data_IF_923268029148
#
_entry.id   IF_923268029148
#
_cell.length_a   1.000
_cell.length_b   1.000
_cell.length_c   1.000
_cell.angle_alpha   90.00
_cell.angle_beta   90.00
_cell.angle_gamma   90.00
#
_symmetry.space_group_name_H-M   'P 1'
#
loop_
_entity.id
_entity.type
_entity.pdbx_description
1 polymer ?
#
# COMPACT_ATOMS: atom_id res chain seq x y z
N UNK A 1 -37.16 34.42 -7.12
CA UNK A 1 -37.20 33.04 -6.58
C UNK A 1 -36.37 32.21 -7.87
N UNK A 2 -35.26 31.48 -6.54
CA UNK A 2 -34.58 30.63 -7.18
C UNK A 2 -33.58 30.75 -8.43
N UNK A 3 -32.25 30.93 -8.52
CA UNK A 3 -31.44 29.99 -8.09
C UNK A 3 -30.62 29.12 -8.94
N UNK A 4 -29.51 29.26 -9.53
CA UNK A 4 -28.04 28.27 -9.50
C UNK A 4 -27.58 29.12 -11.22
N UNK A 5 -26.21 29.23 -10.57
CA UNK A 5 -25.25 28.73 -10.56
C UNK A 5 -24.62 28.12 -11.79
N UNK A 6 -23.52 28.30 -11.87
CA UNK A 6 -22.15 28.84 -11.87
C UNK A 6 -20.79 28.15 -12.99
N UNK A 7 -19.52 28.97 -12.95
CA UNK A 7 -18.95 28.20 -13.63
C UNK A 7 -18.36 26.73 -14.82
N UNK A 8 -17.83 27.08 -16.06
CA UNK A 8 -16.86 26.01 -16.33
C UNK A 8 -16.03 26.96 -17.73
N UNK A 9 -14.98 27.54 -17.70
CA UNK A 9 -14.02 28.10 -19.05
C UNK A 9 -12.59 28.28 -18.25
N UNK A 10 -11.70 27.48 -18.52
CA UNK A 10 -9.99 27.63 -18.27
C UNK A 10 -9.66 26.82 -18.07
N UNK A 11 -8.54 25.82 -19.21
CA UNK A 11 -8.04 25.70 -20.33
C UNK A 11 -7.80 24.63 -20.52
N UNK A 12 -7.93 23.94 -22.25
CA UNK A 12 -7.29 23.15 -22.84
C UNK A 12 -5.69 23.45 -22.98
N UNK A 13 -5.15 22.42 -22.88
CA UNK A 13 -3.50 22.37 -23.04
C UNK A 13 -3.67 21.16 -23.85
N UNK A 14 -3.47 21.08 -25.48
CA UNK A 14 -2.96 20.31 -26.39
C UNK A 14 -1.63 20.57 -26.34
N UNK A 15 -1.06 19.13 -26.34
CA UNK A 15 0.29 19.14 -26.98
C UNK A 15 0.27 17.64 -27.87
N UNK A 16 0.72 17.38 -28.94
CA UNK A 16 1.02 16.67 -29.83
C UNK A 16 2.34 16.81 -30.34
N UNK A 17 2.97 15.41 -30.18
CA UNK A 17 3.81 15.28 -31.16
C UNK A 17 4.74 14.03 -31.27
N UNK A 18 3.77 13.46 -32.61
CA UNK A 18 4.23 12.06 -32.88
C UNK A 18 5.30 11.94 -33.73
N UNK A 19 6.59 11.73 -33.42
CA UNK A 19 7.85 11.30 -34.30
C UNK A 19 8.38 9.51 -34.15
N UNK A 20 8.28 8.69 -34.78
CA UNK A 20 8.59 7.51 -34.73
C UNK A 20 10.37 6.98 -34.75
N UNK A 21 10.46 5.72 -34.06
CA UNK A 21 11.66 5.09 -34.64
C UNK A 21 12.99 5.65 -33.50
N UNK A 22 13.14 4.82 -32.75
CA UNK A 22 14.25 3.91 -31.98
C UNK A 22 14.15 5.81 -31.00
N UNK A 23 13.44 5.11 -29.76
CA UNK A 23 13.19 5.52 -28.61
C UNK A 23 14.99 5.39 -27.66
N UNK A 24 15.69 6.48 -27.94
CA UNK A 24 17.00 6.66 -27.64
C UNK A 24 16.01 6.50 -25.76
N UNK A 25 16.64 5.73 -24.68
CA UNK A 25 16.20 5.83 -22.98
C UNK A 25 16.02 7.58 -22.92
N UNK A 26 14.95 7.97 -22.30
CA UNK A 26 14.70 9.01 -21.91
C UNK A 26 15.53 9.03 -20.62
N UNK A 27 16.56 10.32 -20.68
CA UNK A 27 16.79 10.84 -19.60
C UNK A 27 16.66 12.19 -18.67
N UNK A 28 15.65 11.27 -17.66
CA UNK A 28 15.06 11.90 -16.97
C UNK A 28 15.64 13.33 -16.39
N UNK A 29 16.72 13.26 -16.27
CA UNK A 29 17.69 14.62 -15.88
C UNK A 29 17.60 15.97 -16.65
N UNK A 30 17.97 15.67 -17.76
CA UNK A 30 17.57 16.58 -19.18
C UNK A 30 16.00 16.55 -19.83
N UNK A 31 15.30 15.89 -19.86
CA UNK A 31 14.20 16.22 -20.03
C UNK A 31 13.04 16.83 -19.30
N UNK A 32 12.82 17.86 -20.74
CA UNK A 32 11.35 18.32 -19.87
C UNK A 32 10.54 17.77 -19.60
N UNK A 33 10.07 18.32 -17.65
CA UNK A 33 8.84 17.72 -17.38
C UNK A 33 7.61 18.49 -17.02
N UNK A 34 6.65 17.89 -16.88
CA UNK A 34 5.42 18.16 -16.55
C UNK A 34 5.27 18.52 -15.22
N UNK A 35 5.19 19.74 -14.33
CA UNK A 35 5.34 19.77 -13.08
C UNK A 35 3.53 20.03 -12.82
N UNK A 36 3.20 18.76 -11.49
CA UNK A 36 2.04 18.50 -11.31
C UNK A 36 1.77 18.18 -9.90
N UNK A 37 1.03 18.17 -9.09
CA UNK A 37 0.68 17.39 -7.69
C UNK A 37 0.45 16.19 -8.13
N UNK A 38 0.75 15.15 -6.67
CA UNK A 38 0.45 13.43 -6.94
C UNK A 38 -1.54 13.36 -6.98
N UNK A 39 -2.09 14.31 -5.99
CA UNK A 39 -3.46 14.70 -6.47
C UNK A 39 -4.19 14.57 -7.88
N UNK A 40 -3.05 15.40 -8.36
CA UNK A 40 -3.82 16.09 -9.81
C UNK A 40 -2.94 15.14 -10.91
N UNK A 41 -2.24 14.29 -10.56
CA UNK A 41 -1.62 13.07 -11.24
C UNK A 41 -2.66 12.20 -10.89
N UNK A 42 -2.93 11.75 -10.28
CA UNK A 42 -3.95 10.75 -10.12
C UNK A 42 -5.36 10.88 -10.05
N UNK A 43 -5.83 12.29 -10.56
CA UNK A 43 -7.25 12.83 -11.32
C UNK A 43 -6.95 12.33 -12.29
N UNK A 44 -6.10 12.46 -13.58
CA UNK A 44 -5.98 11.85 -14.43
C UNK A 44 -6.45 10.52 -15.34
N UNK A 45 -6.51 9.76 -13.96
CA UNK A 45 -6.70 8.43 -14.59
C UNK A 45 -8.25 8.04 -14.33
N UNK A 46 -8.99 9.26 -13.85
CA UNK A 46 -9.91 8.79 -13.50
C UNK A 46 -11.54 8.73 -14.38
N UNK A 47 -11.03 9.31 -15.79
CA UNK A 47 -12.05 9.27 -16.48
C UNK A 47 -11.52 8.13 -17.58
N UNK A 48 -10.35 7.23 -17.79
CA UNK A 48 -10.25 6.74 -18.46
C UNK A 48 -8.42 6.03 -18.52
N UNK A 49 -8.48 5.25 -17.06
CA UNK A 49 -7.04 4.64 -17.07
C UNK A 49 -6.35 4.20 -17.94
N UNK A 50 -6.78 3.25 -19.23
CA UNK A 50 -5.60 2.79 -19.85
C UNK A 50 -5.48 3.72 -20.76
N UNK A 51 -6.33 4.40 -21.14
CA UNK A 51 -6.10 5.28 -22.35
C UNK A 51 -4.77 6.71 -21.61
N UNK A 52 -4.99 6.72 -20.36
CA UNK A 52 -4.13 7.84 -19.77
C UNK A 52 -3.02 6.99 -19.42
N UNK A 53 -2.87 6.12 -19.00
CA UNK A 53 -1.37 5.53 -19.12
C UNK A 53 -0.38 5.52 -20.58
N UNK A 54 -1.39 5.11 -21.66
CA UNK A 54 -0.85 5.08 -22.85
C UNK A 54 -0.70 6.17 -22.79
N UNK A 55 -1.36 7.33 -23.27
CA UNK A 55 -0.55 8.57 -23.60
C UNK A 55 0.22 8.77 -22.89
N UNK A 56 0.79 8.68 -21.73
CA UNK A 56 1.95 9.15 -20.53
C UNK A 56 3.06 8.43 -20.36
N UNK A 57 3.21 6.88 -20.95
CA UNK A 57 4.30 6.11 -20.73
C UNK A 57 5.17 6.73 -21.41
N UNK A 58 6.54 6.87 -20.55
CA UNK A 58 7.61 7.19 -20.98
C UNK A 58 7.93 9.00 -20.74
N UNK A 59 7.04 9.04 -20.11
CA UNK A 59 6.52 11.20 -20.53
C UNK A 59 7.13 11.24 -19.19
N UNK A 60 8.62 12.30 -18.43
CA UNK A 60 8.53 12.70 -17.30
C UNK A 60 8.05 13.69 -16.47
N UNK A 61 7.72 13.53 -15.31
CA UNK A 61 6.48 14.65 -14.47
C UNK A 61 8.00 15.16 -13.34
N UNK A 62 7.25 15.65 -13.19
CA UNK A 62 7.81 16.56 -11.98
C UNK A 62 6.51 16.68 -10.77
N UNK A 63 6.76 15.46 -9.75
CA UNK A 63 5.18 15.42 -8.92
C UNK A 63 5.63 15.65 -7.47
N UNK A 64 4.61 16.73 -6.79
CA UNK A 64 4.91 17.04 -5.65
C UNK A 64 3.65 16.44 -4.64
N UNK A 65 3.75 15.77 -3.54
CA UNK A 65 3.02 14.87 -2.76
C UNK A 65 3.51 14.49 -1.19
N UNK A 66 2.70 14.37 -0.75
CA UNK A 66 3.17 13.96 0.48
C UNK A 66 3.60 12.61 0.49
N UNK A 67 5.11 12.85 1.52
CA UNK A 67 5.78 11.51 1.85
C UNK A 67 5.31 10.20 2.41
N UNK A 68 4.71 9.15 2.27
CA UNK A 68 4.17 8.44 2.84
C UNK A 68 5.53 7.28 3.29
N UNK A 69 5.90 6.96 2.13
CA UNK A 69 7.27 6.02 2.40
C UNK A 69 8.36 6.05 1.94
N UNK A 70 9.59 5.55 2.62
CA UNK A 70 10.82 6.20 1.88
C UNK A 70 11.90 4.53 2.40
N UNK A 71 12.13 3.65 1.72
CA UNK A 71 12.85 2.36 2.40
C UNK A 71 13.94 2.76 1.60
N UNK A 72 14.83 1.68 2.12
CA UNK A 72 16.43 1.53 2.15
C UNK A 72 16.73 0.72 0.87
N UNK A 73 16.10 0.67 0.29
CA UNK A 73 16.00 -0.09 -1.37
C UNK A 73 15.81 1.68 -2.02
N UNK A 74 16.10 2.93 -2.05
CA UNK A 74 15.64 4.29 -2.46
C UNK A 74 14.54 4.10 -3.45
N UNK A 75 13.42 3.62 -3.01
CA UNK A 75 11.78 3.80 -3.56
C UNK A 75 11.64 5.07 -2.68
N UNK A 76 10.84 5.84 -2.94
CA UNK A 76 9.95 7.14 -2.55
C UNK A 76 8.25 6.80 -2.73
N UNK A 77 7.46 6.74 -1.78
CA UNK A 77 6.17 6.98 -2.17
C UNK A 77 5.51 7.89 -1.52
N UNK A 78 4.75 8.67 -2.75
CA UNK A 78 3.89 9.58 -1.86
C UNK A 78 2.20 9.06 -2.16
N UNK A 79 1.22 9.34 -0.71
CA UNK A 79 0.22 9.52 -0.95
C UNK A 79 -0.49 10.00 -1.33
N UNK A 80 -2.02 9.78 -2.02
CA UNK A 80 -2.70 10.80 -2.25
C UNK A 80 -4.60 10.84 -2.01
N UNK A 81 -4.74 11.17 -1.40
CA UNK A 81 -6.17 11.65 -1.23
C UNK A 81 -7.18 11.14 -2.14
N UNK A 82 -6.93 10.53 -3.32
CA UNK A 82 -7.35 10.42 -4.73
C UNK A 82 -7.42 9.10 -4.73
N UNK A 83 -8.57 8.69 -5.59
CA UNK A 83 -9.01 7.01 -6.26
C UNK A 83 -8.59 7.29 -7.44
N UNK A 84 -7.94 5.98 -8.18
CA UNK A 84 -8.41 5.82 -9.38
C UNK A 84 -8.96 4.48 -9.88
N UNK A 85 -10.13 5.05 -10.25
CA UNK A 85 -11.17 3.96 -10.51
C UNK A 85 -12.23 3.78 -9.32
N UNK A 86 -11.97 2.11 -8.85
CA UNK A 86 -13.13 1.81 -7.46
C UNK A 86 -12.19 2.58 -6.28
N UNK A 87 -13.16 2.97 -5.22
CA UNK A 87 -12.96 3.32 -3.85
C UNK A 87 -11.54 3.29 -2.71
N UNK A 88 -10.33 2.40 -3.53
CA UNK A 88 -9.40 2.57 -2.67
C UNK A 88 -8.42 3.63 -3.39
N UNK A 89 -7.78 4.46 -2.09
CA UNK A 89 -6.67 5.71 -2.11
C UNK A 89 -5.61 5.31 -3.06
N UNK A 90 -5.15 6.26 -4.13
CA UNK A 90 -4.21 5.56 -5.07
C UNK A 90 -2.68 6.08 -4.59
N UNK A 91 -1.59 5.21 -4.82
CA UNK A 91 -0.45 5.85 -4.47
C UNK A 91 0.33 6.04 -5.46
N UNK A 92 1.56 7.06 -5.65
CA UNK A 92 2.35 7.38 -6.76
C UNK A 92 4.03 6.38 -6.16
N UNK A 93 4.77 5.55 -6.63
CA UNK A 93 5.91 4.81 -6.32
C UNK A 93 7.17 5.44 -7.76
N UNK A 94 8.14 5.52 -7.06
CA UNK A 94 9.07 6.42 -7.26
C UNK A 94 10.00 5.16 -7.08
N UNK A 95 11.02 4.44 -8.23
CA UNK A 95 12.15 3.95 -8.06
C UNK A 95 13.33 4.44 -8.22
N UNK A 96 13.94 5.19 -7.23
CA UNK A 96 15.09 6.47 -7.60
C UNK A 96 16.31 5.35 -8.16
N UNK A 97 17.41 6.79 -9.06
CA UNK A 97 18.32 5.70 -9.53
C UNK A 97 18.93 6.21 -8.87
N UNK A 98 19.90 4.87 -8.13
CA UNK A 98 21.06 4.37 -7.49
C UNK A 98 22.70 5.30 -7.78
N UNK A 99 22.84 6.01 -9.11
CA UNK A 99 23.85 6.36 -9.70
C UNK A 99 23.55 7.82 -9.22
N UNK A 100 21.97 8.60 -9.54
CA UNK A 100 22.12 10.33 -9.06
C UNK A 100 21.17 10.36 -7.72
N UNK A 101 21.21 9.44 -6.57
CA UNK A 101 20.25 9.65 -5.68
C UNK A 101 21.43 9.45 -4.13
N UNK A 102 22.13 9.79 -4.65
CA UNK A 102 23.86 9.51 -3.59
C UNK A 102 23.47 10.93 -2.98
N UNK A 103 22.79 11.94 -2.28
CA UNK A 103 22.74 12.76 -1.42
C UNK A 103 20.99 12.75 -0.99
N UNK A 104 19.80 12.06 -1.13
CA UNK A 104 18.97 12.21 0.00
C UNK A 104 19.09 12.85 0.84
N UNK A 105 18.11 13.94 1.55
CA UNK A 105 18.52 14.15 2.75
C UNK A 105 17.60 13.63 3.64
N UNK A 106 17.61 13.58 5.01
CA UNK A 106 16.63 12.70 6.36
C UNK A 106 15.63 13.16 5.40
N UNK A 107 14.43 12.41 5.01
CA UNK A 107 13.35 12.03 4.97
C UNK A 107 12.13 11.47 6.18
N UNK A 108 11.35 11.88 6.38
CA UNK A 108 10.40 11.89 6.95
C UNK A 108 8.69 11.21 6.61
N UNK A 109 8.53 10.55 6.93
CA UNK A 109 7.08 10.09 7.27
C UNK A 109 5.90 12.08 6.79
N UNK A 110 5.16 12.14 5.99
CA UNK A 110 4.19 13.61 6.20
C UNK A 110 4.94 14.63 5.69
N UNK A 111 6.24 14.22 5.34
CA UNK A 111 7.41 15.66 5.09
C UNK A 111 6.76 15.92 3.21
N UNK A 112 6.31 16.87 2.82
CA UNK A 112 6.11 17.15 1.37
C UNK A 112 7.09 17.17 0.82
N UNK A 113 7.27 16.43 -0.64
CA UNK A 113 8.62 15.87 -1.46
C UNK A 113 8.00 16.23 -2.78
N UNK A 114 9.74 16.75 -3.37
CA UNK A 114 9.14 16.89 -4.99
C UNK A 114 10.14 15.95 -5.67
N UNK A 115 9.96 14.96 -6.47
CA UNK A 115 10.23 14.11 -6.97
C UNK A 115 10.06 14.38 -9.03
N UNK A 116 11.42 14.06 -9.50
CA UNK A 116 11.28 13.91 -10.71
C UNK A 116 11.14 12.56 -11.45
N UNK A 117 10.29 11.79 -12.15
CA UNK A 117 10.24 10.93 -12.57
C UNK A 117 9.84 10.63 -14.03
N UNK A 118 10.26 9.46 -14.40
CA UNK A 118 9.51 8.41 -15.67
C UNK A 118 8.68 7.68 -15.53
N UNK A 119 7.44 8.11 -15.98
CA UNK A 119 6.31 7.10 -15.51
C UNK A 119 6.01 5.89 -16.47
N UNK A 120 6.04 4.81 -16.06
CA UNK A 120 5.90 3.48 -16.58
C UNK A 120 5.05 2.59 -16.51
N UNK A 121 4.05 2.76 -15.29
CA UNK A 121 3.02 1.66 -15.35
C UNK A 121 1.66 2.59 -14.32
N UNK A 122 0.72 2.12 -15.09
CA UNK A 122 -1.05 2.03 -14.05
C UNK A 122 -1.48 0.58 -13.40
N UNK A 123 -1.06 0.31 -12.38
CA UNK A 123 -1.86 -0.89 -11.87
C UNK A 123 -3.03 -0.11 -10.92
N UNK A 124 -3.63 -1.45 -10.10
CA UNK A 124 -4.99 -1.01 -9.60
C UNK A 124 -4.97 0.23 -8.86
N UNK A 125 -3.93 0.28 -8.11
CA UNK A 125 -4.06 1.08 -6.84
C UNK A 125 -2.76 1.82 -6.58
N UNK A 126 -1.75 1.84 -8.09
CA UNK A 126 -0.58 2.99 -7.97
C UNK A 126 -0.18 2.94 -8.92
N UNK A 127 0.80 3.85 -8.93
CA UNK A 127 1.16 4.56 -10.37
C UNK A 127 2.81 4.47 -10.38
N UNK A 128 3.65 4.01 -11.61
CA UNK A 128 4.73 3.70 -11.10
C UNK A 128 5.69 4.80 -11.96
N UNK A 129 7.19 5.07 -11.64
CA UNK A 129 7.89 6.37 -11.75
C UNK A 129 9.25 5.39 -11.96
N UNK A 130 9.46 5.06 -12.76
CA UNK A 130 11.68 4.82 -12.87
C UNK A 130 12.33 5.71 -13.36
N UNK A 131 13.50 5.80 -12.87
CA UNK A 131 14.92 6.92 -13.19
C UNK A 131 14.33 7.95 -12.00
N UNK A 132 13.69 7.53 -11.35
CA UNK A 132 13.06 9.06 -10.08
C UNK A 132 14.38 9.92 -9.83
N UNK A 133 14.38 10.74 -9.88
CA UNK A 133 15.34 11.80 -9.01
C UNK A 133 14.75 12.83 -7.80
N UNK A 134 15.13 13.20 -6.97
CA UNK A 134 14.81 13.89 -5.89
C UNK A 134 15.08 15.33 -6.45
N UNK A 135 14.18 16.49 -6.15
CA UNK A 135 14.14 17.49 -6.20
C UNK A 135 14.31 18.26 -4.68
N UNK A 136 13.21 18.24 -4.41
CA UNK A 136 13.44 18.95 -2.75
C UNK A 136 12.50 18.56 -1.61
N UNK A 137 12.33 18.77 -0.55
CA UNK A 137 11.36 19.00 0.48
C UNK A 137 11.16 19.96 1.48
N UNK A 138 9.71 19.80 2.19
CA UNK A 138 9.45 20.93 3.45
C UNK A 138 8.83 19.51 4.33
N UNK A 139 9.61 20.11 5.38
CA UNK A 139 9.97 19.49 6.36
C UNK A 139 8.21 19.66 7.13
N UNK A 140 7.60 18.05 7.70
CA UNK A 140 5.82 18.13 8.22
C UNK A 140 6.57 19.00 9.39
N UNK A 141 5.50 20.09 9.67
CA UNK A 141 5.28 21.02 10.67
C UNK A 141 4.94 20.31 12.12
N UNK A 142 5.61 20.14 13.22
CA UNK A 142 5.34 19.40 14.18
C UNK A 142 3.86 19.82 14.84
N UNK A 143 2.64 19.56 14.81
CA UNK A 143 1.93 19.72 16.01
C UNK A 143 2.13 19.12 17.20
N UNK A 144 2.65 20.52 18.40
CA UNK A 144 3.05 20.24 19.31
C UNK A 144 2.67 18.78 20.48
N UNK A 145 3.46 17.81 20.63
CA UNK A 145 3.03 17.50 21.82
C UNK A 145 2.52 17.65 23.17
N UNK A 146 1.41 17.29 23.12
CA UNK A 146 0.77 17.78 24.44
C UNK A 146 0.30 15.81 25.24
N UNK A 147 0.74 15.82 26.24
CA UNK A 147 0.43 14.75 27.07
C UNK A 147 -0.65 14.04 27.30
N UNK A 148 -0.86 12.72 27.35
CA UNK A 148 -2.01 12.20 27.66
C UNK A 148 -2.76 13.14 29.28
N UNK A 149 -4.25 13.23 28.38
CA UNK A 149 -5.48 13.82 29.47
C UNK A 149 -6.87 12.46 28.26
N UNK A 150 -7.28 11.49 29.18
CA UNK A 150 -8.70 10.98 28.50
C UNK A 150 -9.53 11.85 28.49
N UNK A 151 -10.08 12.65 27.61
CA UNK A 151 -11.34 13.24 27.99
C UNK A 151 -12.33 12.47 26.73
N UNK A 152 -13.40 11.58 27.11
CA UNK A 152 -14.47 10.60 26.42
C UNK A 152 -14.92 12.07 25.68
N UNK A 153 -14.75 11.51 24.02
CA UNK A 153 -15.74 12.57 23.68
C UNK A 153 -16.30 11.92 22.21
N UNK A 154 -17.40 11.40 22.37
CA UNK A 154 -17.90 10.08 21.97
C UNK A 154 -19.01 10.76 20.73
N UNK A 155 -17.85 11.68 19.43
CA UNK A 155 -18.49 11.93 18.05
C UNK A 155 -17.99 11.07 17.07
N UNK A 156 -19.67 10.00 16.48
CA UNK A 156 -19.23 9.24 15.24
C UNK A 156 -17.85 8.84 14.36
N UNK A 157 -17.33 8.46 15.31
CA UNK A 157 -15.68 8.28 14.09
C UNK A 157 -15.74 7.47 12.89
N UNK A 158 -15.96 7.64 12.18
CA UNK A 158 -15.40 6.75 10.40
C UNK A 158 -14.13 6.37 10.89
N UNK A 159 -14.87 4.84 11.31
CA UNK A 159 -13.77 3.79 11.38
C UNK A 159 -12.25 3.88 10.65
N UNK A 160 -11.29 4.10 11.04
CA UNK A 160 -10.18 4.57 10.11
C UNK A 160 -9.88 3.40 10.27
N UNK A 161 -10.08 2.50 8.99
CA UNK A 161 -9.68 1.00 8.28
C UNK A 161 -8.40 1.33 7.86
N UNK A 162 -7.85 2.15 7.53
CA UNK A 162 -6.42 2.00 6.82
C UNK A 162 -5.52 1.89 8.32
N UNK A 163 -5.68 2.64 9.35
CA UNK A 163 -5.11 2.56 10.45
C UNK A 163 -4.95 1.19 10.84
N UNK A 164 -5.99 -0.11 10.60
CA UNK A 164 -5.98 -0.94 11.35
C UNK A 164 -5.25 -1.85 10.46
N UNK A 165 -5.43 -1.80 8.56
CA UNK A 165 -4.31 -2.50 8.10
C UNK A 165 -3.17 -2.40 8.02
N UNK A 166 -2.00 -1.29 8.45
CA UNK A 166 -1.25 -0.53 8.34
C UNK A 166 -0.75 -1.04 9.58
N UNK A 167 -1.68 -0.88 10.47
CA UNK A 167 -0.88 -1.70 11.79
C UNK A 167 -0.57 -3.04 11.68
N UNK A 168 -1.48 -3.50 11.27
CA UNK A 168 -1.75 -5.12 11.15
C UNK A 168 -0.26 -5.62 9.80
N UNK A 169 -0.16 -4.35 8.83
CA UNK A 169 0.67 -5.08 7.86
C UNK A 169 2.35 -5.09 8.77
N UNK A 170 2.61 -3.69 9.21
CA UNK A 170 3.59 -3.72 9.73
C UNK A 170 4.18 -4.57 11.22
N UNK A 171 3.02 -5.11 11.35
CA UNK A 171 3.60 -5.94 12.71
C UNK A 171 3.83 -7.23 11.58
N UNK A 172 3.13 -7.93 10.62
CA UNK A 172 3.74 -9.00 9.56
C UNK A 172 5.22 -8.96 9.25
N UNK A 173 4.89 -7.29 8.54
CA UNK A 173 6.43 -7.49 7.95
C UNK A 173 7.92 -7.58 9.12
N UNK A 174 7.96 -7.22 10.06
CA UNK A 174 8.47 -8.04 11.17
C UNK A 174 8.72 -9.52 11.25
N UNK A 175 8.28 -10.04 11.05
CA UNK A 175 8.42 -11.47 10.75
C UNK A 175 8.47 -12.25 9.75
N UNK A 176 7.92 -11.44 8.87
CA UNK A 176 7.62 -12.64 7.22
C UNK A 176 8.09 -11.76 5.99
N UNK A 177 8.67 -12.25 5.04
CA UNK A 177 8.43 -11.13 4.34
C UNK A 177 7.66 -10.59 3.03
N UNK A 178 7.16 -9.01 3.10
CA UNK A 178 6.13 -8.67 2.22
C UNK A 178 5.72 -9.74 1.04
N UNK A 179 6.37 -10.19 0.39
CA UNK A 179 6.12 -11.05 -1.09
C UNK A 179 5.03 -12.10 -0.13
N UNK A 180 5.20 -12.45 0.68
CA UNK A 180 4.28 -13.74 1.73
C UNK A 180 3.44 -13.89 2.65
N UNK A 181 2.74 -12.48 2.55
CA UNK A 181 0.97 -12.20 2.49
C UNK A 181 0.86 -11.07 2.48
N UNK A 182 -0.53 -11.05 2.48
CA UNK A 182 -1.12 -9.94 2.46
C UNK A 182 -2.23 -9.51 3.63
N UNK A 183 -2.49 -8.13 3.63
CA UNK A 183 -3.58 -7.29 4.67
C UNK A 183 -4.59 -6.81 3.72
N UNK A 184 -5.56 -6.79 4.37
CA UNK A 184 -7.00 -6.61 3.12
C UNK A 184 -8.26 -6.42 4.50
N UNK A 185 -9.16 -5.68 4.57
CA UNK A 185 -10.41 -5.79 4.82
C UNK A 185 -11.64 -6.32 3.94
N UNK A 186 -11.97 -7.37 4.74
CA UNK A 186 -13.08 -8.30 3.81
C UNK A 186 -14.50 -8.08 4.21
N UNK A 187 -15.03 -7.00 3.16
CA UNK A 187 -16.53 -6.95 3.44
C UNK A 187 -17.35 -7.73 3.58
N UNK A 188 -16.99 -8.54 2.95
CA UNK A 188 -18.28 -10.17 3.00
C UNK A 188 -18.58 -10.53 4.03
N UNK A 189 -17.57 -10.63 4.67
CA UNK A 189 -17.19 -11.13 6.15
C UNK A 189 -17.45 -10.43 7.88
N UNK A 190 -16.98 -8.60 7.08
CA UNK A 190 -16.76 -7.81 7.86
C UNK A 190 -15.54 -7.97 8.68
N UNK A 191 -14.32 -8.34 8.28
CA UNK A 191 -13.25 -9.33 9.01
C UNK A 191 -12.24 -8.28 7.78
N UNK A 192 -11.01 -7.74 9.29
CA UNK A 192 -9.43 -7.55 8.24
C UNK A 192 -8.65 -9.01 8.30
N UNK A 193 -8.79 -9.41 6.84
CA UNK A 193 -7.61 -10.75 6.52
C UNK A 193 -6.99 -10.28 6.43
N UNK A 194 -5.80 -11.08 7.41
CA UNK A 194 -4.52 -11.87 7.11
C UNK A 194 -4.51 -12.65 6.32
N UNK A 195 -3.49 -13.11 5.03
CA UNK A 195 -3.12 -14.35 4.55
C UNK A 195 -1.69 -14.18 4.85
N UNK A 196 -0.91 -15.25 4.82
CA UNK A 196 0.14 -15.92 4.66
C UNK A 196 0.45 -16.92 3.76
N UNK A 197 1.65 -17.16 2.88
CA UNK A 197 2.08 -17.86 1.98
C UNK A 197 3.31 -18.04 2.90
N UNK A 198 3.97 -19.17 2.73
CA UNK A 198 5.31 -19.92 3.12
C UNK A 198 6.03 -20.98 2.12
N UNK A 199 7.18 -20.67 1.94
CA UNK A 199 7.85 -21.86 0.84
C UNK A 199 7.78 -22.98 1.76
N UNK A 200 7.54 -24.11 0.94
CA UNK A 200 7.62 -25.44 1.56
C UNK A 200 6.48 -25.69 2.71
N UNK A 201 6.19 -24.78 3.23
CA UNK A 201 4.12 -24.79 3.56
C UNK A 201 3.44 -26.08 3.49
N UNK A 202 3.25 -26.55 2.53
CA UNK A 202 2.51 -27.58 1.83
C UNK A 202 3.10 -28.73 2.35
N UNK A 203 4.25 -28.98 2.06
CA UNK A 203 4.95 -30.16 1.97
C UNK A 203 5.22 -30.51 3.64
N UNK A 204 5.51 -29.08 4.70
CA UNK A 204 5.53 -29.55 6.13
C UNK A 204 4.21 -29.98 6.51
N UNK A 205 2.93 -30.01 6.05
CA UNK A 205 1.24 -30.64 5.88
C UNK A 205 1.59 -31.61 5.95
N UNK A 206 2.06 -32.38 4.24
CA UNK A 206 2.28 -33.45 4.59
C UNK A 206 2.92 -34.74 4.81
N UNK A 207 4.16 -34.07 5.37
CA UNK A 207 5.19 -35.07 6.08
C UNK A 207 4.82 -35.36 7.71
N UNK A 208 4.45 -33.57 8.10
CA UNK A 208 3.71 -33.85 9.86
C UNK A 208 2.51 -34.96 9.53
N UNK A 209 1.69 -35.19 8.62
CA UNK A 209 0.62 -36.59 8.92
C UNK A 209 0.96 -37.92 9.28
N UNK A 210 2.99 -37.60 8.70
CA UNK A 210 3.38 -39.07 8.99
C UNK A 210 4.30 -39.27 10.09
N UNK A 211 4.70 -37.90 10.84
CA UNK A 211 5.65 -37.72 11.78
C UNK A 211 5.40 -37.06 12.61
N UNK A 212 4.98 -37.56 13.92
CA UNK A 212 4.91 -36.79 14.96
C UNK A 212 5.62 -35.90 15.77
N UNK A 213 6.77 -35.61 14.98
CA UNK A 213 7.76 -34.94 15.73
C UNK A 213 7.14 -33.24 15.00
N UNK A 214 7.47 -33.82 13.55
CA UNK A 214 6.65 -32.74 12.81
C UNK A 214 4.76 -32.06 13.00
N UNK A 215 4.31 -33.06 13.40
CA UNK A 215 2.88 -32.60 13.86
C UNK A 215 3.30 -31.90 15.49
N UNK A 216 4.31 -32.26 16.11
CA UNK A 216 4.04 -31.32 17.69
C UNK A 216 5.13 -30.01 16.97
N UNK A 217 5.80 -29.47 16.13
CA UNK A 217 6.21 -28.12 15.36
C UNK A 217 5.13 -27.55 14.38
N UNK A 218 4.45 -28.69 14.41
CA UNK A 218 3.36 -27.64 13.08
C UNK A 218 2.12 -27.26 14.33
N UNK A 219 2.02 -27.82 15.52
CA UNK A 219 0.75 -27.59 16.86
C UNK A 219 1.57 -26.23 17.37
N UNK A 220 3.19 -26.68 17.57
CA UNK A 220 3.61 -25.34 17.72
C UNK A 220 3.90 -23.78 17.22
N UNK A 221 3.44 -24.18 15.78
CA UNK A 221 3.17 -22.95 14.80
C UNK A 221 1.79 -22.40 15.25
N UNK A 222 0.64 -23.43 15.25
CA UNK A 222 -0.41 -22.96 15.21
C UNK A 222 -0.87 -22.26 16.31
N UNK A 223 -0.17 -22.64 18.00
CA UNK A 223 -0.49 -21.75 18.99
C UNK A 223 0.29 -20.28 18.93
N UNK A 224 1.23 -19.92 18.08
CA UNK A 224 2.23 -19.12 18.00
C UNK A 224 1.29 -18.13 17.02
N UNK A 225 0.53 -18.97 16.47
CA UNK A 225 -0.15 -18.06 15.44
C UNK A 225 -1.82 -17.62 15.61
N UNK A 226 -1.84 -18.45 17.00
CA UNK A 226 -3.56 -17.90 17.65
C UNK A 226 -3.16 -16.74 18.75
N UNK A 227 -1.87 -16.77 19.52
CA UNK A 227 -1.47 -15.84 20.44
C UNK A 227 -1.38 -14.76 19.68
N UNK A 228 -0.48 -14.58 17.87
CA UNK A 228 0.02 -13.15 17.61
C UNK A 228 -1.46 -13.22 16.84
N UNK A 229 -2.64 -13.51 16.79
CA UNK A 229 -3.97 -13.12 15.87
C UNK A 229 -5.03 -12.75 16.99
N UNK A 230 -4.43 -13.21 18.27
CA UNK A 230 -5.31 -12.21 19.50
C UNK A 230 -4.85 -11.06 19.70
N UNK A 231 -3.47 -10.99 19.75
CA UNK A 231 -2.94 -9.77 19.80
C UNK A 231 -3.49 -8.82 18.56
N UNK A 232 -3.44 -9.04 17.46
CA UNK A 232 -3.98 -8.16 16.02
C UNK A 232 -5.21 -8.15 16.49
N UNK A 233 -5.99 -8.81 17.29
CA UNK A 233 -7.34 -8.66 17.22
C UNK A 233 -7.62 -7.65 18.52
N UNK A 234 -7.00 -7.57 19.40
CA UNK A 234 -6.90 -6.84 20.52
C UNK A 234 -6.58 -5.46 20.23
N UNK A 235 -5.23 -5.27 19.20
CA UNK A 235 -4.73 -4.08 18.79
C UNK A 235 -5.53 -3.48 17.48
N UNK A 236 -6.48 -4.35 17.06
CA UNK A 236 -7.65 -3.64 16.18
C UNK A 236 -9.02 -3.07 16.52
N UNK A 237 -9.42 -3.45 17.76
CA UNK A 237 -10.28 -3.35 18.34
C UNK A 237 -10.01 -1.91 19.25
N UNK A 238 -8.67 -1.39 19.40
CA UNK A 238 -8.38 -0.45 19.91
C UNK A 238 -8.62 1.23 18.83
N UNK A 239 -8.42 0.78 17.36
CA UNK A 239 -9.20 1.97 16.31
C UNK A 239 -10.50 1.12 16.15
N UNK A 240 -11.17 0.40 15.84
CA UNK A 240 -12.65 -0.35 15.70
C UNK A 240 -12.62 -0.91 16.28
N UNK A 241 -13.61 -0.10 17.23
CA UNK A 241 -14.36 -0.91 18.28
C UNK A 241 -15.50 -2.34 17.68
N UNK A 242 -15.70 -2.93 16.34
CA UNK A 242 -16.09 -3.71 15.91
C UNK A 242 -15.32 -4.93 14.65
N UNK A 243 -14.11 -4.60 14.68
CA UNK A 243 -12.79 -5.14 14.05
C UNK A 243 -13.17 -6.66 14.55
N UNK A 244 -13.09 -7.37 13.60
CA UNK A 244 -12.75 -9.09 13.38
C UNK A 244 -11.42 -9.27 12.40
N UNK A 245 -10.41 -9.80 13.28
CA UNK A 245 -9.18 -10.02 12.64
C UNK A 245 -9.20 -12.04 12.47
N UNK A 246 -8.86 -12.23 10.90
CA UNK A 246 -9.20 -13.62 10.35
C UNK A 246 -7.95 -13.54 9.61
N UNK A 247 -7.14 -14.48 10.41
CA UNK A 247 -5.63 -15.02 9.57
C UNK A 247 -5.76 -16.58 9.34
N UNK A 248 -5.26 -16.30 7.86
CA UNK A 248 -5.04 -17.35 6.72
C UNK A 248 -3.91 -18.27 6.79
N UNK A 249 -3.32 -19.67 6.99
CA UNK A 249 -2.33 -19.87 6.26
C UNK A 249 -2.67 -20.55 4.67
N UNK A 250 -1.82 -20.22 3.82
CA UNK A 250 -2.25 -20.69 2.70
C UNK A 250 -1.54 -21.29 2.13
N UNK A 251 -1.99 -22.16 1.16
CA UNK A 251 -1.39 -23.33 0.49
C UNK A 251 -0.47 -22.34 -0.81
N UNK A 252 0.68 -22.55 -1.00
CA UNK A 252 1.78 -21.90 -1.22
C UNK A 252 1.89 -22.18 -3.46
N UNK A 253 1.32 -23.18 -3.03
CA UNK A 253 0.91 -23.70 -4.84
C UNK A 253 -0.33 -23.06 -5.44
N UNK A 254 -1.28 -23.09 -4.72
CA UNK A 254 -2.95 -22.39 -4.57
C UNK A 254 -3.32 -21.28 -3.61
N UNK A 255 -2.85 -20.25 -3.43
CA UNK A 255 -3.34 -19.16 -1.96
C UNK A 255 -5.22 -19.38 -2.22
N UNK A 256 -5.65 -19.92 -3.38
CA UNK A 256 -7.63 -20.07 -2.99
C UNK A 256 -7.42 -21.56 -1.66
N UNK A 257 -6.57 -22.56 -1.69
CA UNK A 257 -6.79 -23.31 -0.57
C UNK A 257 -6.12 -22.80 0.96
N UNK A 258 -7.19 -22.80 1.87
CA UNK A 258 -6.59 -22.41 3.13
C UNK A 258 -5.88 -23.77 4.10
N UNK A 259 -4.57 -23.54 4.14
CA UNK A 259 -4.52 -24.57 5.25
C UNK A 259 -4.53 -24.22 6.94
N UNK A 260 -4.60 -23.43 7.15
CA UNK A 260 -5.31 -22.93 8.46
C UNK A 260 -6.11 -21.72 8.75
N UNK A 261 -6.90 -21.54 8.92
CA UNK A 261 -7.89 -20.22 9.83
C UNK A 261 -8.20 -20.35 11.22
N UNK A 262 -7.39 -18.83 11.55
CA UNK A 262 -7.92 -18.58 12.74
C UNK A 262 -8.50 -17.38 13.01
N UNK A 263 -9.69 -17.32 13.41
CA UNK A 263 -10.21 -16.06 13.63
C UNK A 263 -10.24 -15.69 15.47
N UNK A 264 -10.17 -14.47 15.48
CA UNK A 264 -9.93 -13.75 16.57
C UNK A 264 -9.13 -14.18 17.58
N UNK A 265 -8.32 -15.31 17.06
CA UNK A 265 -7.39 -16.24 18.38
C UNK A 265 -7.51 -17.39 18.00
N UNK A 266 -9.28 -18.23 18.07
CA UNK A 266 -9.78 -19.41 17.64
C UNK A 266 -9.26 -19.51 16.45
N UNK A 267 -8.94 -21.27 16.50
CA UNK A 267 -8.81 -22.24 15.31
C UNK A 267 -10.04 -22.52 14.72
N UNK A 268 -10.19 -22.34 13.32
CA UNK A 268 -11.81 -22.75 12.76
C UNK A 268 -11.43 -23.17 12.03
N UNK A 269 -10.18 -23.65 11.45
CA UNK A 269 -9.73 -24.75 10.45
C UNK A 269 -8.36 -25.34 10.68
N UNK A 270 -8.06 -26.75 10.11
CA UNK A 270 -6.76 -27.04 10.44
C UNK A 270 -6.29 -28.33 9.47
N UNK A 271 -5.72 -28.48 8.23
CA UNK A 271 -5.74 -28.92 7.47
C UNK A 271 -4.78 -30.33 7.73
N UNK A 272 -3.86 -30.32 8.57
CA UNK A 272 -3.10 -31.34 9.22
C UNK A 272 -4.20 -32.27 10.87
N UNK A 273 -4.64 -31.56 11.46
CA UNK A 273 -5.66 -32.07 12.33
C UNK A 273 -7.05 -32.38 12.05
N UNK A 274 -7.43 -32.16 10.64
CA UNK A 274 -8.93 -33.08 10.22
C UNK A 274 -9.11 -34.43 10.36
#
# INVERSE_FOLDING_TARGET
MNIKKILATTSAILIVAALTGCTQPVDVETAEAISISADDFVNMFDEDEKKTAEENKDKVFEITGILSDINSNLSITLDTDEVVGNEDDCCLYFSLDSDKSDNLPELNEGDTVTIKGKFTHSYTYRLDFDDAIYISSVKATEPATTANTIEENKSDEETDRGAVIRLLRDSMAESFDESNFNVEYNEEIGSYLISLWQDDIVESVILAKEDESLKAEWDTMVDNLKTATTQFYEAARTFDENANVTFNLLNEANTDNILLMIYNGEVMYDELNR
#
